data_IF_656895804557
#
_entry.id   IF_656895804557
#
_cell.length_a   1.000
_cell.length_b   1.000
_cell.length_c   1.000
_cell.angle_alpha   90.00
_cell.angle_beta   90.00
_cell.angle_gamma   90.00
#
_symmetry.space_group_name_H-M   'P 1'
#
loop_
_entity.id
_entity.type
_entity.pdbx_description
1 polymer ?
#
# COMPACT_ATOMS: atom_id res chain seq x y z
N UNK A 1 20.58 -18.73 -22.57
CA UNK A 1 20.44 -19.10 -21.40
C UNK A 1 19.46 -18.49 -20.88
N UNK A 2 18.81 -18.66 -20.29
CA UNK A 2 17.77 -18.07 -19.39
C UNK A 2 18.40 -18.09 -17.92
N UNK A 3 18.19 -16.71 -17.23
CA UNK A 3 18.83 -16.88 -15.71
C UNK A 3 18.03 -17.37 -14.65
N UNK A 4 19.04 -18.28 -14.37
CA UNK A 4 18.34 -19.06 -13.19
C UNK A 4 17.87 -18.10 -12.03
N UNK A 5 16.17 -18.42 -11.82
CA UNK A 5 15.68 -17.70 -10.88
C UNK A 5 16.26 -18.11 -9.68
N UNK A 6 17.25 -17.25 -9.22
CA UNK A 6 17.34 -17.61 -7.72
C UNK A 6 16.37 -17.13 -6.87
N UNK A 7 15.68 -17.83 -6.36
CA UNK A 7 14.54 -17.12 -5.62
C UNK A 7 15.46 -17.53 -3.94
N UNK A 8 14.82 -16.00 -3.65
CA UNK A 8 15.84 -15.67 -2.84
C UNK A 8 16.44 -16.63 -1.36
N UNK A 9 17.43 -15.91 -0.84
CA UNK A 9 17.92 -16.54 0.30
C UNK A 9 16.64 -17.20 1.32
N UNK A 10 16.05 -17.87 1.95
CA UNK A 10 15.29 -18.15 2.46
C UNK A 10 15.44 -17.94 4.10
N UNK A 11 14.55 -17.32 4.88
CA UNK A 11 15.16 -17.32 6.38
C UNK A 11 14.89 -18.23 6.79
N UNK A 12 15.99 -18.66 7.21
CA UNK A 12 16.30 -20.02 8.31
C UNK A 12 16.29 -19.20 10.17
N UNK A 13 15.47 -19.88 10.85
CA UNK A 13 15.85 -19.87 12.27
C UNK A 13 15.28 -21.13 12.83
N UNK A 14 16.24 -21.01 13.84
CA UNK A 14 15.73 -22.06 14.51
C UNK A 14 14.18 -22.26 15.53
N UNK A 15 13.20 -23.32 15.46
CA UNK A 15 12.23 -23.19 16.26
C UNK A 15 12.61 -24.50 16.57
N UNK A 16 11.41 -24.71 17.78
CA UNK A 16 11.38 -25.97 18.79
C UNK A 16 10.16 -26.75 18.46
N UNK A 17 9.25 -26.30 17.25
CA UNK A 17 8.16 -26.99 16.72
C UNK A 17 8.82 -27.40 14.85
N UNK A 18 8.83 -28.60 14.74
CA UNK A 18 9.07 -28.84 14.29
C UNK A 18 8.10 -28.10 12.67
N UNK A 19 8.75 -27.68 11.53
CA UNK A 19 8.50 -26.95 10.51
C UNK A 19 8.54 -28.45 8.90
N UNK A 20 7.08 -28.13 8.67
CA UNK A 20 6.88 -28.94 7.11
C UNK A 20 8.22 -28.30 6.25
N UNK A 21 9.11 -29.34 5.90
CA UNK A 21 10.05 -29.26 4.69
C UNK A 21 10.14 -28.62 3.33
N UNK A 22 8.71 -28.87 3.28
CA UNK A 22 7.84 -27.86 1.87
C UNK A 22 7.21 -27.27 2.21
N UNK A 23 7.32 -25.69 2.36
CA UNK A 23 6.09 -24.43 2.49
C UNK A 23 5.93 -24.37 1.30
N UNK A 24 4.81 -23.68 0.89
CA UNK A 24 4.76 -23.62 -0.36
C UNK A 24 5.07 -22.02 -0.99
N UNK A 25 5.40 -21.25 0.32
CA UNK A 25 6.26 -19.85 0.00
C UNK A 25 6.81 -19.57 1.26
N UNK A 26 8.59 -20.07 1.85
CA UNK A 26 8.86 -19.37 2.73
C UNK A 26 9.21 -18.05 2.50
N UNK A 27 9.12 -17.44 3.83
CA UNK A 27 9.36 -16.08 4.29
C UNK A 27 10.99 -15.72 2.98
N UNK A 28 11.11 -15.10 2.46
CA UNK A 28 12.65 -14.34 1.93
C UNK A 28 13.45 -13.58 2.51
N UNK A 29 14.69 -13.11 3.04
CA UNK A 29 15.23 -12.28 4.18
C UNK A 29 15.33 -11.40 3.49
N UNK A 30 15.30 -10.90 1.94
CA UNK A 30 15.02 -9.61 1.35
C UNK A 30 14.44 -9.15 0.77
N UNK A 31 13.18 -9.82 1.36
CA UNK A 31 11.89 -9.45 -0.01
C UNK A 31 10.78 -8.27 1.22
N UNK A 32 10.14 -7.44 0.44
CA UNK A 32 9.44 -6.30 0.88
C UNK A 32 8.01 -7.50 1.37
N UNK A 33 7.65 -7.23 2.38
CA UNK A 33 6.43 -8.12 3.49
C UNK A 33 5.42 -7.20 3.52
N UNK A 34 3.77 -7.40 3.33
CA UNK A 34 3.20 -6.54 4.23
C UNK A 34 2.13 -7.82 5.13
N UNK A 35 2.02 -7.54 6.31
CA UNK A 35 1.48 -8.18 7.55
C UNK A 35 0.35 -7.44 7.73
N UNK A 36 -1.03 -8.27 7.19
CA UNK A 36 -2.38 -7.80 7.45
C UNK A 36 -2.89 -8.51 8.69
N UNK A 37 -3.32 -7.25 9.37
CA UNK A 37 -3.92 -8.01 11.06
C UNK A 37 -5.62 -7.24 10.53
N UNK A 38 -6.25 -8.23 10.33
CA UNK A 38 -7.60 -8.26 10.44
C UNK A 38 -8.69 -9.21 10.52
N UNK A 39 -10.41 -8.60 10.25
CA UNK A 39 -10.80 -9.67 10.59
C UNK A 39 -11.64 -10.57 9.40
N UNK A 40 -11.01 -10.25 8.26
CA UNK A 40 -11.73 -10.92 7.11
C UNK A 40 -10.28 -11.03 6.46
N UNK A 41 -9.53 -11.80 6.54
CA UNK A 41 -8.37 -12.11 6.26
C UNK A 41 -8.51 -13.02 4.29
N UNK A 42 -9.76 -13.43 4.06
CA UNK A 42 -10.25 -14.24 2.53
C UNK A 42 -10.29 -12.83 1.78
N UNK A 43 -10.63 -11.70 2.34
CA UNK A 43 -10.55 -10.78 1.44
C UNK A 43 -9.08 -10.32 0.69
N UNK A 44 -8.31 -10.67 1.10
CA UNK A 44 -6.53 -10.87 0.35
C UNK A 44 -6.07 -12.15 -0.07
N UNK A 45 -5.42 -11.71 -1.58
CA UNK A 45 -5.03 -10.39 -1.75
C UNK A 45 -5.50 -10.16 -2.61
N UNK A 46 -7.15 -9.77 -2.87
CA UNK A 46 -7.76 -9.27 -3.15
C UNK A 46 -7.64 -8.76 -4.39
N UNK A 47 -7.24 -6.94 -4.90
CA UNK A 47 -7.06 -7.01 -6.71
C UNK A 47 -5.71 -7.00 -6.32
N UNK A 48 -4.95 -6.85 -5.21
CA UNK A 48 -3.41 -6.90 -4.96
C UNK A 48 -2.96 -8.58 -5.97
N UNK A 49 -3.90 -9.22 -6.44
CA UNK A 49 -3.60 -10.89 -6.79
C UNK A 49 -3.46 -10.58 -8.51
N UNK A 50 -3.97 -9.52 -8.41
CA UNK A 50 -4.44 -9.06 -10.07
C UNK A 50 -2.91 -8.66 -10.73
N UNK A 51 -2.97 -8.59 -12.07
CA UNK A 51 -2.02 -7.46 -13.01
C UNK A 51 -0.34 -8.16 -12.87
N UNK A 52 0.17 -6.77 -12.41
CA UNK A 52 1.55 -6.77 -12.19
C UNK A 52 1.83 -6.78 -10.81
N UNK A 53 0.94 -6.22 -9.94
CA UNK A 53 0.96 -6.50 -8.26
C UNK A 53 1.17 -8.20 -7.85
N UNK A 54 -0.32 -8.86 -8.52
CA UNK A 54 -0.35 -10.11 -8.49
C UNK A 54 1.00 -11.05 -9.22
N UNK A 55 1.32 -10.60 -10.43
CA UNK A 55 2.44 -11.43 -10.71
C UNK A 55 3.83 -10.88 -9.56
N UNK A 56 4.12 -9.73 -9.18
CA UNK A 56 4.80 -10.01 -8.56
C UNK A 56 5.31 -10.54 -7.27
N UNK A 57 3.74 -11.10 -6.91
CA UNK A 57 3.57 -11.24 -5.58
C UNK A 57 3.72 -13.22 -5.85
N UNK A 58 3.12 -13.33 -7.14
CA UNK A 58 3.46 -14.99 -8.06
C UNK A 58 5.18 -15.24 -7.94
N UNK A 59 5.71 -14.72 -8.45
CA UNK A 59 7.43 -14.43 -8.74
C UNK A 59 8.21 -14.13 -7.55
N UNK A 60 7.95 -13.71 -6.44
CA UNK A 60 8.32 -13.79 -5.14
C UNK A 60 9.17 -11.99 -4.99
N UNK A 61 8.98 -11.72 -5.63
CA UNK A 61 9.28 -9.59 -5.44
C UNK A 61 9.02 -9.00 -4.14
N UNK A 62 7.58 -9.22 -3.41
CA UNK A 62 7.10 -9.25 -2.29
C UNK A 62 6.30 -9.92 -1.69
N UNK A 63 6.29 -10.26 -0.59
CA UNK A 63 5.16 -11.27 0.14
C UNK A 63 4.02 -10.03 0.86
N UNK A 64 2.98 -11.51 1.19
CA UNK A 64 1.68 -10.52 2.00
C UNK A 64 1.64 -12.03 2.96
N UNK A 65 0.92 -11.50 4.10
CA UNK A 65 0.56 -12.33 5.49
C UNK A 65 -0.88 -12.11 6.03
N UNK A 66 -1.65 -12.83 5.85
CA UNK A 66 -2.86 -12.27 6.94
C UNK A 66 -3.03 -12.80 7.94
N UNK A 67 -2.96 -12.05 9.28
CA UNK A 67 -3.38 -12.52 11.02
C UNK A 67 -5.13 -12.29 11.12
N UNK A 68 -5.70 -13.49 10.96
CA UNK A 68 -6.74 -13.29 11.79
C UNK A 68 -6.88 -13.17 12.77
N UNK A 69 -7.68 -11.88 13.42
CA UNK A 69 -7.60 -11.46 14.79
C UNK A 69 -8.76 -12.55 15.42
N UNK A 70 -9.81 -13.23 14.85
CA UNK A 70 -10.67 -14.42 15.88
C UNK A 70 -9.95 -14.88 16.34
N UNK A 71 -8.68 -15.39 15.67
CA UNK A 71 -7.67 -16.91 16.49
C UNK A 71 -7.43 -15.98 17.71
N UNK A 72 -6.98 -14.89 18.18
CA UNK A 72 -6.98 -14.29 19.55
C UNK A 72 -8.12 -13.79 20.51
N UNK A 73 -9.55 -14.26 20.06
CA UNK A 73 -10.66 -13.57 20.20
C UNK A 73 -10.89 -14.73 21.93
N UNK A 74 -11.27 -13.82 22.59
CA UNK A 74 -11.39 -14.49 24.42
C UNK A 74 -13.22 -15.49 24.24
N UNK A 75 -12.91 -16.44 24.78
CA UNK A 75 -13.89 -17.35 25.13
C UNK A 75 -14.11 -18.36 23.77
N UNK A 76 -15.24 -19.02 24.34
CA UNK A 76 -16.07 -19.64 23.27
C UNK A 76 -16.26 -19.07 21.83
N UNK A 77 -16.78 -18.04 22.18
CA UNK A 77 -17.20 -17.62 20.58
C UNK A 77 -16.21 -16.75 20.12
N UNK A 78 -14.70 -16.54 20.50
CA UNK A 78 -13.83 -16.05 20.09
C UNK A 78 -14.23 -14.70 19.73
N UNK A 79 -14.31 -13.64 21.14
CA UNK A 79 -14.88 -12.37 20.50
C UNK A 79 -13.99 -11.42 20.73
N UNK A 80 -13.96 -10.32 19.74
CA UNK A 80 -13.06 -9.42 19.54
C UNK A 80 -13.26 -8.17 19.95
N UNK A 81 -14.41 -8.08 20.17
CA UNK A 81 -14.81 -6.96 20.25
C UNK A 81 -15.67 -6.64 21.63
N UNK A 82 -16.09 -5.07 22.04
CA UNK A 82 -16.98 -5.04 23.51
C UNK A 82 -17.81 -3.64 23.12
N UNK A 83 -18.57 -3.28 24.03
CA UNK A 83 -19.18 -2.44 23.87
C UNK A 83 -18.28 -0.87 24.43
N UNK A 84 -17.82 0.32 24.10
CA UNK A 84 -17.81 1.36 24.47
C UNK A 84 -17.78 1.65 25.98
N UNK A 85 -16.22 2.28 26.23
CA UNK A 85 -16.91 2.91 27.45
C UNK A 85 -16.80 4.11 28.04
N UNK A 86 -18.12 4.54 28.57
CA UNK A 86 -18.54 5.83 28.75
C UNK A 86 -20.05 5.39 27.79
N UNK A 87 -20.38 4.44 27.17
CA UNK A 87 -21.64 4.62 26.74
C UNK A 87 -21.00 4.80 25.05
N UNK A 88 -22.28 4.79 24.17
CA UNK A 88 -22.69 4.64 22.72
C UNK A 88 -23.12 3.60 22.04
N UNK A 89 -23.68 4.31 20.84
CA UNK A 89 -23.80 3.03 19.91
C UNK A 89 -22.76 2.35 19.38
N UNK A 90 -22.82 1.16 18.83
CA UNK A 90 -21.36 -0.09 18.03
C UNK A 90 -20.52 -0.89 19.18
N UNK A 91 -19.82 -1.31 18.93
CA UNK A 91 -18.25 -2.06 19.11
C UNK A 91 -17.28 -1.17 19.04
N UNK A 92 -15.80 -1.60 19.83
CA UNK A 92 -14.72 -1.21 19.85
C UNK A 92 -13.85 -2.40 19.92
N UNK A 93 -12.67 -2.83 19.32
CA UNK A 93 -12.07 -4.28 19.28
C UNK A 93 -11.10 -3.59 20.24
N UNK A 94 -11.02 -4.63 21.15
CA UNK A 94 -10.15 -5.27 22.25
C UNK A 94 -9.24 -5.05 22.49
N UNK A 95 -8.34 -4.63 23.12
CA UNK A 95 -6.88 -4.26 23.73
C UNK A 95 -6.69 -5.73 23.56
N UNK A 96 -6.88 -6.47 24.29
CA UNK A 96 -6.44 -7.97 24.63
C UNK A 96 -6.52 -9.05 23.65
N UNK A 97 -7.22 -8.46 22.70
CA UNK A 97 -7.44 -9.18 20.93
C UNK A 97 -6.29 -8.69 20.28
N UNK A 98 -6.12 -7.63 19.88
CA UNK A 98 -5.97 -6.73 18.89
C UNK A 98 -4.31 -6.88 19.49
N UNK A 99 -3.25 -7.27 20.89
CA UNK A 99 -2.15 -6.55 21.49
C UNK A 99 -1.56 -7.92 20.81
N UNK A 100 -1.92 -9.41 21.30
CA UNK A 100 -1.57 -10.64 20.72
C UNK A 100 -1.64 -10.39 19.33
N UNK A 101 -2.71 -10.01 18.18
CA UNK A 101 -2.08 -10.15 17.09
C UNK A 101 -0.83 -9.25 17.03
N UNK A 102 -0.85 -8.10 17.20
CA UNK A 102 0.52 -7.08 16.86
C UNK A 102 1.63 -8.20 16.93
N UNK A 103 1.73 -8.63 18.32
CA UNK A 103 2.69 -9.17 18.51
C UNK A 103 2.93 -10.76 17.57
N UNK A 104 2.21 -11.03 17.60
CA UNK A 104 2.23 -12.46 16.29
C UNK A 104 2.32 -12.26 14.94
N UNK A 105 1.46 -10.92 14.70
CA UNK A 105 2.04 -10.02 13.37
C UNK A 105 3.76 -9.61 13.32
N UNK A 106 4.33 -9.51 14.09
CA UNK A 106 5.80 -8.69 14.63
C UNK A 106 6.74 -9.95 15.19
N UNK A 107 6.29 -10.97 15.17
CA UNK A 107 7.56 -12.07 15.60
C UNK A 107 8.54 -12.44 14.38
N UNK A 108 8.28 -11.92 13.23
CA UNK A 108 9.59 -12.24 12.41
C UNK A 108 9.82 -10.74 11.70
N UNK A 109 9.12 -9.92 12.05
CA UNK A 109 9.61 -8.26 11.47
C UNK A 109 10.84 -7.57 11.51
N UNK A 110 11.50 -7.74 10.78
CA UNK A 110 13.00 -7.10 10.66
C UNK A 110 13.03 -6.10 10.60
N UNK A 111 14.48 -5.37 10.49
CA UNK A 111 14.81 -3.83 9.43
C UNK A 111 14.08 -3.33 9.95
N UNK A 112 13.60 -1.56 8.88
CA UNK A 112 12.56 -1.04 9.45
C UNK A 112 11.46 -1.21 8.78
N UNK A 113 10.42 -1.46 9.84
CA UNK A 113 9.11 -2.20 9.47
C UNK A 113 7.86 -1.56 10.71
N UNK A 114 7.30 -0.39 9.94
CA UNK A 114 5.94 0.19 10.99
C UNK A 114 4.58 -0.48 11.07
N UNK A 115 4.22 0.03 12.23
CA UNK A 115 2.71 -0.65 12.14
C UNK A 115 2.14 0.61 12.06
N UNK A 116 0.78 0.39 11.16
CA UNK A 116 -0.42 1.41 10.27
C UNK A 116 -1.75 1.17 10.77
N UNK A 117 -2.10 1.84 11.35
CA UNK A 117 -3.81 1.77 11.26
C UNK A 117 -4.29 2.75 10.38
N UNK A 118 -5.28 1.80 10.01
CA UNK A 118 -6.21 2.15 8.64
C UNK A 118 -7.41 3.21 9.63
N UNK A 119 -6.98 3.98 9.79
CA UNK A 119 -7.75 5.42 10.25
C UNK A 119 -8.24 6.53 9.85
N UNK A 120 -9.32 6.65 9.64
CA UNK A 120 -9.54 8.43 8.79
C UNK A 120 -8.98 9.25 9.73
N UNK A 121 -8.97 9.52 11.42
CA UNK A 121 -8.20 10.62 12.14
C UNK A 121 -6.55 10.35 11.45
N UNK A 122 -6.00 9.79 10.68
CA UNK A 122 -4.77 9.63 10.78
C UNK A 122 -4.25 10.49 9.65
N UNK A 123 -2.87 10.66 9.48
CA UNK A 123 -1.97 11.53 8.27
C UNK A 123 -2.98 10.63 7.21
N UNK A 124 -3.26 11.87 5.97
CA UNK A 124 -3.64 11.05 4.70
C UNK A 124 -2.79 10.29 3.87
N UNK A 125 -2.91 9.25 3.50
CA UNK A 125 -1.58 8.77 2.60
C UNK A 125 -1.40 9.70 1.48
N UNK A 126 -0.12 9.68 1.02
CA UNK A 126 0.53 10.36 0.19
C UNK A 126 1.49 9.45 -0.88
N UNK A 127 2.04 10.25 -1.82
CA UNK A 127 3.28 9.67 -3.19
C UNK A 127 4.43 9.32 -2.11
N UNK A 128 4.46 10.54 -1.38
CA UNK A 128 6.08 10.66 -0.69
C UNK A 128 5.68 8.96 0.71
N UNK A 129 4.89 9.05 1.12
CA UNK A 129 4.72 7.98 2.07
C UNK A 129 4.81 6.48 1.49
N UNK A 130 4.15 6.58 0.56
CA UNK A 130 4.46 5.11 -0.54
C UNK A 130 6.00 4.96 -0.79
N UNK A 131 6.74 5.61 -1.16
CA UNK A 131 8.05 5.73 -1.52
C UNK A 131 8.94 5.50 -0.07
N UNK A 132 8.64 5.98 1.03
CA UNK A 132 9.11 5.99 2.30
C UNK A 132 9.37 4.59 2.55
N UNK A 133 7.69 4.06 2.10
CA UNK A 133 7.43 2.07 2.61
C UNK A 133 8.33 1.49 1.89
N UNK A 134 8.30 2.07 0.73
CA UNK A 134 8.77 0.80 -0.53
C UNK A 134 10.46 0.84 0.20
N UNK A 135 10.81 1.71 0.69
CA UNK A 135 12.26 1.52 1.02
C UNK A 135 12.52 0.69 2.86
N UNK A 136 11.23 0.08 3.37
CA UNK A 136 11.30 -0.89 4.76
C UNK A 136 11.46 -1.89 3.99
N UNK A 137 11.62 -2.64 5.16
CA UNK A 137 11.56 -3.92 4.77
C UNK A 137 10.38 -4.49 4.57
N UNK A 138 9.09 -3.95 5.43
CA UNK A 138 8.13 -4.68 5.35
C UNK A 138 6.96 -3.68 6.19
N UNK A 139 5.66 -3.80 6.29
CA UNK A 139 4.85 -3.01 6.68
C UNK A 139 3.72 -4.31 8.10
N UNK A 140 3.17 -3.92 8.91
CA UNK A 140 2.51 -4.56 8.98
C UNK A 140 1.54 -3.08 9.47
N UNK A 141 -0.25 -3.79 8.73
CA UNK A 141 -1.20 -3.10 8.47
C UNK A 141 -2.47 -3.52 9.41
N UNK A 142 -2.88 -2.74 10.88
CA UNK A 142 -4.15 -3.23 11.00
C UNK A 142 -5.27 -2.55 10.77
N UNK A 143 -6.37 -3.35 9.61
CA UNK A 143 -7.50 -3.31 9.73
C UNK A 143 -8.70 -2.76 10.54
N UNK A 144 -9.26 -1.88 10.65
CA UNK A 144 -10.20 -1.46 12.11
C UNK A 144 -11.39 -1.77 11.25
N UNK A 145 -12.41 -2.08 12.66
CA UNK A 145 -13.68 -2.48 12.05
C UNK A 145 -14.34 -1.89 13.27
N UNK A 146 -15.81 -1.82 13.20
CA UNK A 146 -17.01 -0.89 14.06
C UNK A 146 -16.73 0.37 14.29
N UNK A 147 -16.32 0.72 15.55
CA UNK A 147 -16.22 1.97 15.63
C UNK A 147 -14.33 2.33 15.80
N UNK A 148 -13.83 1.31 15.87
CA UNK A 148 -12.89 1.41 15.60
C UNK A 148 -11.62 0.39 17.07
N UNK A 149 -10.45 0.72 17.45
CA UNK A 149 -9.46 -0.07 17.98
C UNK A 149 -9.47 0.59 19.05
N UNK A 150 -9.34 0.06 20.91
CA UNK A 150 -9.34 0.72 21.74
C UNK A 150 -7.81 1.47 21.74
N UNK A 151 -8.03 2.47 22.15
CA UNK A 151 -7.04 3.87 22.07
C UNK A 151 -5.79 3.02 22.95
N UNK A 152 -5.41 2.12 24.33
CA UNK A 152 -4.43 1.84 24.63
C UNK A 152 -3.59 1.23 23.86
N UNK A 153 -3.78 0.24 23.00
CA UNK A 153 -3.20 -0.88 21.97
C UNK A 153 -2.22 0.24 21.03
N UNK A 154 -3.08 1.32 20.56
CA UNK A 154 -2.76 2.09 19.52
C UNK A 154 -1.69 2.96 20.10
N UNK A 155 -1.21 3.41 21.77
CA UNK A 155 -0.24 3.99 22.00
C UNK A 155 0.63 3.14 22.46
N UNK A 156 0.24 2.03 23.69
CA UNK A 156 1.02 1.40 23.75
C UNK A 156 2.18 0.57 22.50
N UNK A 157 1.68 0.19 21.30
CA UNK A 157 2.51 -0.23 20.34
C UNK A 157 3.12 0.89 19.21
N UNK A 158 2.77 2.33 19.97
CA UNK A 158 2.56 3.20 18.55
C UNK A 158 2.56 3.55 17.56
N UNK A 159 1.59 3.10 17.07
CA UNK A 159 0.64 2.49 15.86
C UNK A 159 0.27 4.21 15.05
N UNK A 160 1.16 3.67 13.82
CA UNK A 160 0.53 4.93 13.38
C UNK A 160 -0.22 5.17 12.43
N UNK A 161 -1.58 6.22 12.73
CA UNK A 161 -2.61 6.40 12.21
C UNK A 161 -2.57 6.71 10.81
N UNK A 162 -3.05 6.02 9.62
CA UNK A 162 -2.78 6.36 8.26
C UNK A 162 -4.10 6.75 7.58
N UNK A 163 -5.14 7.94 6.95
CA UNK A 163 -6.15 7.80 6.54
C UNK A 163 -6.05 7.77 5.13
N UNK A 164 -6.70 6.94 4.52
CA UNK A 164 -6.66 7.25 2.85
C UNK A 164 -7.26 8.40 2.19
N UNK A 165 -8.41 9.11 3.17
CA UNK A 165 -8.53 10.49 2.78
C UNK A 165 -9.60 10.59 3.67
N UNK A 166 -10.56 11.98 3.39
CA UNK A 166 -11.65 12.82 3.82
C UNK A 166 -13.63 11.76 3.97
N UNK A 167 -13.25 10.53 3.98
CA UNK A 167 -14.18 9.72 3.60
C UNK A 167 -14.25 8.72 4.71
N UNK A 168 -15.51 7.82 5.13
CA UNK A 168 -15.56 6.84 5.93
C UNK A 168 -15.84 5.91 4.98
N UNK A 169 -15.15 4.63 5.72
CA UNK A 169 -15.23 3.12 5.33
C UNK A 169 -16.04 2.65 6.35
N UNK A 170 -16.34 0.70 5.82
CA UNK A 170 -17.21 0.07 7.03
C UNK A 170 -15.66 -0.63 7.45
N UNK A 171 -14.58 -0.66 7.02
CA UNK A 171 -13.63 -1.34 7.78
C UNK A 171 -12.06 -0.30 6.72
N UNK A 172 -10.78 -1.05 7.33
CA UNK A 172 -9.21 -0.51 6.92
C UNK A 172 -9.30 -1.58 5.78
N UNK A 173 -9.55 -2.27 5.18
CA UNK A 173 -9.44 -3.48 4.30
C UNK A 173 -8.80 -2.98 2.70
N UNK A 174 -9.86 -1.87 2.62
CA UNK A 174 -9.59 -1.20 1.00
C UNK A 174 -8.33 -0.22 1.45
N UNK A 175 -8.39 0.29 2.24
CA UNK A 175 -7.11 1.28 2.43
C UNK A 175 -5.83 0.52 2.49
N UNK A 176 -6.14 -0.69 3.34
CA UNK A 176 -4.93 -1.32 3.07
C UNK A 176 -4.28 -1.68 2.19
N UNK A 177 -5.39 -2.15 1.15
CA UNK A 177 -4.64 -2.72 -0.33
C UNK A 177 -4.49 -1.57 -1.42
N UNK A 178 -5.12 -0.23 -1.26
CA UNK A 178 -4.69 0.61 -1.64
C UNK A 178 -3.39 1.12 -1.22
N UNK A 179 -3.04 1.25 -0.37
CA UNK A 179 -1.32 2.21 0.15
C UNK A 179 -0.61 0.51 -0.35
N UNK A 180 -0.71 -0.47 -0.50
CA UNK A 180 0.19 -1.79 -0.96
C UNK A 180 0.41 -1.34 -2.16
N UNK A 181 -1.00 -1.42 -3.06
CA UNK A 181 -0.79 -1.23 -4.47
C UNK A 181 0.01 0.01 -4.63
N UNK A 182 0.11 1.07 -3.90
CA UNK A 182 0.72 1.97 -4.26
C UNK A 182 2.31 1.84 -3.98
N UNK A 183 2.47 1.26 -3.01
CA UNK A 183 3.64 0.89 -2.42
C UNK A 183 4.58 0.13 -3.21
N UNK A 184 4.03 -1.31 -3.25
CA UNK A 184 4.41 -2.55 -4.38
C UNK A 184 4.89 -2.27 -5.20
N UNK A 185 4.17 -1.41 -6.23
CA UNK A 185 4.45 -0.86 -7.48
C UNK A 185 5.92 0.02 -7.56
N UNK A 186 6.49 0.41 -6.45
CA UNK A 186 7.73 0.96 -6.08
C UNK A 186 8.77 0.50 -5.76
N UNK A 187 8.82 -0.93 -5.97
CA UNK A 187 9.36 -1.93 -5.34
C UNK A 187 10.34 -2.14 -6.95
N UNK A 188 11.79 -2.23 -6.99
CA UNK A 188 12.53 -3.14 -7.80
C UNK A 188 11.71 -3.98 -8.70
N UNK A 189 11.61 -4.13 -9.93
CA UNK A 189 11.28 -5.29 -10.65
C UNK A 189 9.67 -5.48 -10.83
N UNK A 190 8.82 -4.77 -10.10
CA UNK A 190 7.59 -5.03 -10.50
C UNK A 190 7.12 -4.08 -11.40
N UNK A 191 7.20 -2.47 -11.63
CA UNK A 191 6.93 -1.89 -12.89
C UNK A 191 8.07 -2.48 -13.90
N UNK A 192 8.01 -3.32 -15.11
CA UNK A 192 8.68 -3.25 -16.31
C UNK A 192 9.31 -2.22 -16.82
N UNK A 193 9.42 -1.39 -16.82
CA UNK A 193 9.99 -0.24 -17.50
C UNK A 193 10.16 1.16 -16.25
N UNK A 194 11.11 1.36 -15.83
CA UNK A 194 11.79 2.70 -14.90
C UNK A 194 11.65 3.85 -15.38
N UNK A 195 11.50 3.88 -17.18
CA UNK A 195 10.51 5.66 -17.27
C UNK A 195 9.29 5.55 -16.95
N UNK A 196 8.92 4.96 -16.59
CA UNK A 196 7.10 4.86 -16.66
C UNK A 196 6.91 5.44 -15.02
N UNK A 197 7.79 5.19 -14.25
CA UNK A 197 7.11 5.29 -12.74
C UNK A 197 8.29 7.26 -12.89
N UNK A 198 8.83 7.71 -13.65
CA UNK A 198 9.42 9.19 -13.94
C UNK A 198 8.61 10.33 -14.16
N UNK A 199 7.91 9.97 -15.65
CA UNK A 199 6.61 10.75 -15.78
C UNK A 199 5.24 10.63 -15.23
N UNK A 200 4.64 9.79 -14.37
CA UNK A 200 3.66 10.05 -13.67
C UNK A 200 3.33 10.87 -12.75
N UNK A 201 1.93 11.31 -12.40
CA UNK A 201 1.45 12.37 -11.22
C UNK A 201 1.93 11.94 -10.27
N UNK A 202 1.95 13.17 -9.44
CA UNK A 202 2.62 13.32 -8.42
C UNK A 202 4.40 12.88 -8.37
N UNK A 203 5.10 12.41 -9.21
CA UNK A 203 6.71 12.34 -9.16
C UNK A 203 6.94 13.05 -9.09
N UNK A 204 7.13 14.67 -9.78
CA UNK A 204 7.47 15.90 -9.65
C UNK A 204 6.33 16.96 -9.19
N UNK A 205 5.86 16.44 -8.35
CA UNK A 205 4.41 17.52 -7.93
C UNK A 205 3.62 18.03 -9.06
N UNK A 206 3.59 17.40 -10.04
CA UNK A 206 2.25 17.76 -11.56
C UNK A 206 1.39 16.34 -11.86
N UNK A 207 0.28 16.98 -12.10
CA UNK A 207 -0.62 15.68 -12.66
C UNK A 207 -0.05 15.90 -14.38
N UNK A 208 -0.16 13.94 -14.53
CA UNK A 208 0.05 13.41 -15.83
C UNK A 208 -0.36 14.37 -16.50
N UNK A 209 0.07 14.66 -17.93
CA UNK A 209 -0.15 15.44 -19.37
C UNK A 209 -1.28 14.08 -20.09
N UNK A 210 -2.41 14.75 -20.84
CA UNK A 210 -3.47 14.02 -21.08
C UNK A 210 -2.93 13.44 -22.04
N UNK A 211 -3.23 11.46 -22.22
CA UNK A 211 -2.62 10.81 -22.96
C UNK A 211 -3.68 10.56 -24.19
N UNK A 212 -3.00 10.10 -25.61
CA UNK A 212 -3.64 9.84 -26.60
C UNK A 212 -3.13 8.55 -27.16
N UNK A 213 -3.74 7.55 -27.91
CA UNK A 213 -3.49 6.33 -28.27
C UNK A 213 -4.26 6.50 -29.65
N UNK A 214 -4.36 5.49 -30.70
CA UNK A 214 -5.47 5.02 -31.86
C UNK A 214 -6.45 4.84 -31.65
N UNK A 215 -7.56 4.94 -32.27
CA UNK A 215 -7.31 6.06 -34.24
C UNK A 215 -6.74 7.51 -33.53
N UNK A 216 -6.28 7.35 -34.84
CA UNK A 216 -5.94 9.33 -34.94
C UNK A 216 -6.83 10.38 -34.81
N UNK A 217 -7.96 9.84 -35.61
CA UNK A 217 -9.18 10.93 -35.29
C UNK A 217 -10.56 9.87 -34.58
N UNK A 218 -10.78 10.23 -33.52
CA UNK A 218 -12.20 9.91 -33.36
C UNK A 218 -13.46 10.98 -32.99
N UNK A 219 -14.40 10.42 -33.60
CA UNK A 219 -15.65 11.33 -33.80
C UNK A 219 -15.34 12.67 -34.22
N UNK A 220 -14.32 13.08 -35.47
CA UNK A 220 -13.96 14.52 -35.30
C UNK A 220 -13.12 15.10 -34.77
N UNK A 221 -12.19 14.25 -33.55
CA UNK A 221 -11.36 15.01 -32.57
C UNK A 221 -9.93 14.05 -33.03
N UNK A 222 -8.73 15.17 -33.34
CA UNK A 222 -8.03 14.61 -33.86
C UNK A 222 -7.20 14.43 -32.94
N UNK A 223 -6.07 13.47 -32.49
CA UNK A 223 -4.93 13.36 -31.75
C UNK A 223 -4.00 14.86 -32.40
N UNK A 224 -3.51 15.90 -31.06
CA UNK A 224 -2.46 16.91 -31.61
C UNK A 224 -1.47 16.86 -32.02
N UNK A 225 -1.22 17.24 -33.26
CA UNK A 225 -0.13 17.19 -34.08
C UNK A 225 1.01 17.24 -33.92
N UNK A 226 1.43 17.74 -32.86
CA UNK A 226 2.83 17.62 -32.03
C UNK A 226 3.06 16.41 -31.53
N UNK A 227 2.27 15.73 -30.88
CA UNK A 227 2.19 14.16 -30.84
C UNK A 227 2.11 13.18 -31.67
N UNK A 228 1.92 13.41 -33.07
CA UNK A 228 2.60 13.00 -34.58
C UNK A 228 3.31 13.16 -35.24
N UNK A 229 4.08 14.12 -34.53
CA UNK A 229 5.66 14.60 -35.50
C UNK A 229 6.64 13.76 -35.60
N UNK A 230 6.87 13.04 -34.21
CA UNK A 230 8.10 12.50 -34.20
C UNK A 230 9.36 12.92 -33.46
N UNK A 231 8.56 14.68 -33.67
CA UNK A 231 10.00 15.34 -33.44
C UNK A 231 9.45 15.51 -31.16
N UNK A 232 10.45 14.29 -30.77
CA UNK A 232 10.75 14.21 -29.25
C UNK A 232 10.59 15.44 -28.24
N UNK A 233 11.76 16.55 -29.21
CA UNK A 233 12.53 17.61 -27.97
C UNK A 233 10.29 18.51 -28.14
N UNK A 234 9.71 18.38 -28.72
CA UNK A 234 8.47 19.27 -28.88
C UNK A 234 7.59 18.18 -28.50
N UNK A 235 7.21 17.11 -28.21
CA UNK A 235 6.71 16.54 -27.62
C UNK A 235 6.91 16.94 -26.19
N UNK A 236 8.06 16.32 -26.13
CA UNK A 236 8.42 16.56 -24.13
C UNK A 236 7.69 18.21 -23.65
N UNK A 237 7.95 19.12 -24.49
CA UNK A 237 7.99 20.05 -23.98
C UNK A 237 6.54 20.65 -24.10
N UNK A 238 5.58 19.90 -25.10
CA UNK A 238 4.01 19.96 -25.13
C UNK A 238 3.75 19.21 -23.28
N UNK A 239 4.26 18.03 -23.60
CA UNK A 239 3.75 17.64 -22.55
C UNK A 239 3.89 17.89 -20.94
N UNK A 240 5.49 18.89 -21.24
CA UNK A 240 5.10 19.15 -19.91
C UNK A 240 4.38 20.76 -19.44
N UNK A 241 4.39 21.56 -20.45
CA UNK A 241 3.28 22.60 -20.82
C UNK A 241 1.90 22.13 -20.53
N UNK A 242 1.47 21.20 -20.77
CA UNK A 242 -0.13 20.45 -21.03
C UNK A 242 -0.07 20.02 -19.03
N UNK A 243 1.04 18.82 -18.70
CA UNK A 243 1.19 18.78 -17.50
C UNK A 243 1.02 20.03 -16.19
N UNK A 244 1.41 20.78 -16.79
CA UNK A 244 1.58 22.07 -15.79
C UNK A 244 -0.01 23.02 -16.02
N UNK A 245 -0.63 23.29 -17.28
CA UNK A 245 -1.64 23.79 -17.93
C UNK A 245 -2.46 22.84 -16.80
N UNK A 246 -3.13 21.52 -16.84
CA UNK A 246 -3.97 20.78 -15.85
C UNK A 246 -3.45 20.98 -14.22
N UNK A 247 -2.15 20.93 -13.74
CA UNK A 247 -2.09 20.91 -12.60
C UNK A 247 -2.77 22.27 -11.68
N UNK A 248 -2.52 23.78 -12.36
CA UNK A 248 -3.01 24.70 -11.92
C UNK A 248 -4.26 25.00 -12.08
N UNK A 249 -5.47 24.28 -13.03
CA UNK A 249 -6.80 24.37 -13.45
C UNK A 249 -7.19 23.14 -12.28
N UNK A 250 -6.73 22.06 -12.09
CA UNK A 250 -7.30 21.00 -11.05
C UNK A 250 -6.48 21.05 -10.28
N UNK A 251 -5.28 20.96 -9.47
CA UNK A 251 -4.91 21.22 -8.44
C UNK A 251 -3.99 21.94 -7.95
N UNK A 252 -4.05 23.23 -7.91
CA UNK A 252 -3.45 24.29 -8.11
C UNK A 252 -2.72 24.16 -6.30
N UNK A 253 -2.96 23.48 -5.76
CA UNK A 253 -1.99 23.16 -4.54
C UNK A 253 -0.81 22.20 -4.38
N UNK A 254 -1.03 22.12 -5.53
CA UNK A 254 0.60 20.77 -6.08
C UNK A 254 1.64 21.57 -6.24
N UNK A 255 0.87 23.02 -7.21
CA UNK A 255 1.98 23.87 -7.80
C UNK A 255 3.02 24.41 -6.42
N UNK A 256 4.20 23.96 -6.57
CA UNK A 256 4.88 25.23 -5.23
C UNK A 256 4.53 26.23 -5.97
N UNK A 257 4.52 27.55 -4.58
CA UNK A 257 4.45 28.91 -4.99
C UNK A 257 5.86 29.48 -5.34
N UNK A 258 6.04 29.99 -6.34
CA UNK A 258 7.66 30.94 -6.72
C UNK A 258 7.51 31.78 -5.56
N UNK A 259 7.94 31.13 -4.44
CA UNK A 259 8.03 32.37 -3.36
C UNK A 259 8.99 32.10 -2.09
N UNK A 260 9.41 30.92 -1.86
CA UNK A 260 10.25 30.11 -0.85
C UNK A 260 11.84 29.68 -0.75
N UNK A 261 12.47 30.16 -1.65
CA UNK A 261 13.60 29.96 -1.13
C UNK A 261 14.52 30.87 -0.60
N UNK A 262 13.88 31.28 0.93
CA UNK A 262 15.24 31.61 1.77
C UNK A 262 15.88 30.73 2.51
#
# INVERSE_FOLDING_TARGET
MKPSRSHGRQSVQASLKPRELMQPNPDYRDVWQARVITLFPELFPGVLGASLTGKALQDGLWQMHTHDLRQFGIGKHRNVDDTPAGGGAGMVMRADVVGPAIEAAQAHARGRWPILYMSPRGRRFDQSMARDLATCTGVTLLCGRFEGVDERVIEHYKITEVSLGDFVMTGGELAAQAMIDATVRLLPGVLGNAESTVEESHSNGLLEHPQYTRPATWEGRDIPPVLMSGNHKEIAKWRHEQSVALTRARRPDLLKEEGEDT
#
